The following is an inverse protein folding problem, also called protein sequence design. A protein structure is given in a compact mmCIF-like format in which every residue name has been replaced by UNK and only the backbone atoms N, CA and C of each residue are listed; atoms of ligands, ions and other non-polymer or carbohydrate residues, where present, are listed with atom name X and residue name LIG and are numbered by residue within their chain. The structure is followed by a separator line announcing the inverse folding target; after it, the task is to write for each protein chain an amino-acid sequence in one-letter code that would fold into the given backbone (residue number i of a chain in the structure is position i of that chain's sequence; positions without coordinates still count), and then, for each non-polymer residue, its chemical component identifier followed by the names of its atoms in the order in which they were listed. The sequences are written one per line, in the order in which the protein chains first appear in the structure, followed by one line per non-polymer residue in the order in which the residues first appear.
data_IF_866746771323
#
_entry.id   IF_866746771323
#
_cell.length_a   1.000
_cell.length_b   1.000
_cell.length_c   1.000
_cell.angle_alpha   90.00
_cell.angle_beta   90.00
_cell.angle_gamma   90.00
#
_symmetry.space_group_name_H-M   'P 1'
#
loop_
_entity.id
_entity.type
_entity.pdbx_description
1 polymer ?
#
# COMPACT_ATOMS: atom_id res chain seq x y z
N UNK A 1 48.82 10.75 11.14
CA UNK A 1 47.82 9.80 10.96
C UNK A 1 46.77 10.55 10.43
N UNK A 2 46.80 10.25 9.46
CA UNK A 2 45.12 10.73 8.33
C UNK A 2 44.41 10.15 9.25
N UNK A 3 42.82 10.19 9.79
CA UNK A 3 41.93 8.98 9.95
C UNK A 3 41.37 8.87 8.75
N UNK A 4 41.34 7.61 8.48
CA UNK A 4 40.98 6.44 7.58
C UNK A 4 39.41 6.77 7.66
N UNK A 5 39.00 7.51 6.36
CA UNK A 5 37.57 8.00 6.31
C UNK A 5 36.98 6.45 6.15
N UNK A 6 36.43 5.41 6.97
CA UNK A 6 35.93 4.76 6.97
C UNK A 6 34.28 4.90 6.76
N UNK A 7 34.12 4.61 5.50
CA UNK A 7 32.52 5.00 4.78
C UNK A 7 31.86 3.80 5.38
N UNK A 8 30.67 4.20 6.58
CA UNK A 8 29.99 3.01 6.62
C UNK A 8 29.75 2.18 5.89
N UNK A 9 29.67 1.02 5.63
CA UNK A 9 28.58 0.30 4.90
C UNK A 9 27.25 -0.56 5.48
N UNK A 10 26.24 0.10 4.69
CA UNK A 10 25.29 -0.36 4.88
C UNK A 10 24.07 -1.39 4.14
N UNK A 11 23.83 -2.53 4.07
CA UNK A 11 22.75 -2.55 3.17
C UNK A 11 21.60 -2.00 3.16
N UNK A 12 21.03 -1.47 3.98
CA UNK A 12 19.51 -0.48 3.90
C UNK A 12 20.07 0.64 3.46
N UNK A 13 20.98 1.78 4.30
CA UNK A 13 20.98 3.28 3.58
C UNK A 13 21.99 2.85 2.67
N UNK A 14 21.87 4.12 1.79
CA UNK A 14 22.86 4.82 1.01
C UNK A 14 23.65 5.63 1.48
N UNK A 15 24.97 5.45 1.14
CA UNK A 15 26.43 6.36 1.15
C UNK A 15 25.37 7.72 1.34
N UNK A 16 24.62 8.37 1.07
CA UNK A 16 23.82 9.75 0.78
C UNK A 16 23.06 9.56 1.94
N UNK A 17 22.36 8.64 2.29
CA UNK A 17 21.63 9.00 3.54
C UNK A 17 22.84 8.78 4.94
N UNK A 18 23.52 7.92 5.07
CA UNK A 18 24.54 7.81 5.50
C UNK A 18 25.22 9.08 5.78
N UNK A 19 25.34 10.18 5.39
CA UNK A 19 26.29 11.32 5.15
C UNK A 19 25.49 12.51 5.78
N UNK A 20 23.73 12.17 5.56
CA UNK A 20 22.63 13.10 5.88
C UNK A 20 22.75 12.92 7.01
N UNK A 21 22.78 12.03 7.89
CA UNK A 21 22.97 11.34 9.26
C UNK A 21 23.53 11.68 10.17
N UNK A 22 24.99 11.23 9.15
CA UNK A 22 25.73 12.16 10.28
C UNK A 22 26.19 13.73 10.34
N UNK A 23 25.92 14.70 9.07
CA UNK A 23 25.51 15.78 8.61
C UNK A 23 23.95 16.08 10.25
N UNK A 24 23.12 15.75 10.13
CA UNK A 24 21.93 16.01 10.95
C UNK A 24 22.63 15.78 12.56
N UNK A 25 23.28 14.79 12.73
CA UNK A 25 24.02 14.60 14.04
C UNK A 25 25.13 15.37 14.75
N UNK A 26 26.23 16.29 13.32
CA UNK A 26 26.94 17.17 13.68
C UNK A 26 26.46 18.54 13.60
N UNK A 27 25.34 18.56 13.03
CA UNK A 27 25.48 20.05 12.70
C UNK A 27 24.29 20.57 13.62
N UNK A 28 23.29 19.56 13.82
CA UNK A 28 21.36 19.77 14.74
C UNK A 28 20.66 20.08 13.19
N UNK A 29 21.16 19.93 11.78
CA UNK A 29 20.59 20.39 10.95
C UNK A 29 19.90 18.93 10.39
N UNK A 30 18.51 19.23 10.10
CA UNK A 30 17.83 17.87 9.82
C UNK A 30 16.82 18.40 8.46
N UNK A 31 16.53 17.40 7.34
CA UNK A 31 15.71 17.58 6.38
C UNK A 31 14.23 17.21 7.22
N UNK A 32 12.85 17.51 7.07
CA UNK A 32 11.40 17.51 6.72
C UNK A 32 10.72 17.14 5.54
N UNK A 33 11.39 15.75 5.52
CA UNK A 33 11.08 14.68 4.19
C UNK A 33 10.72 12.94 5.15
N UNK A 34 9.87 12.60 4.10
CA UNK A 34 9.57 11.04 4.11
C UNK A 34 11.13 10.35 4.26
N UNK A 35 11.17 9.38 5.02
CA UNK A 35 12.08 8.63 5.20
C UNK A 35 11.43 6.96 4.58
N UNK A 36 12.44 6.66 3.82
CA UNK A 36 12.27 5.13 3.32
C UNK A 36 13.20 4.54 2.62
N UNK A 37 13.06 3.49 2.67
CA UNK A 37 14.09 2.12 2.50
C UNK A 37 14.50 3.19 1.13
N UNK A 38 16.16 2.53 0.48
CA UNK A 38 16.48 3.09 -0.82
C UNK A 38 17.22 2.30 -1.55
N UNK A 39 17.25 0.91 -0.60
CA UNK A 39 17.35 -0.55 -1.53
C UNK A 39 16.73 -0.77 -2.57
N UNK A 40 17.40 -1.81 -3.59
CA UNK A 40 16.64 -2.24 -4.53
C UNK A 40 15.38 -2.69 -3.94
N UNK A 41 13.93 -3.18 -4.60
CA UNK A 41 12.76 -3.51 -4.10
C UNK A 41 12.13 -4.28 -5.44
N UNK A 42 11.77 -5.35 -5.23
CA UNK A 42 10.81 -5.72 -6.50
C UNK A 42 9.97 -4.34 -6.74
N UNK A 43 9.97 -4.46 -8.38
CA UNK A 43 9.33 -3.70 -9.46
C UNK A 43 8.83 -4.42 -10.46
N UNK A 44 7.70 -3.80 -10.82
CA UNK A 44 7.01 -3.93 -12.17
C UNK A 44 8.09 -4.15 -13.07
N UNK A 45 9.19 -3.48 -13.27
CA UNK A 45 9.85 -3.41 -14.70
C UNK A 45 11.26 -4.54 -14.29
N UNK A 46 11.06 -5.28 -12.92
CA UNK A 46 11.69 -6.71 -12.91
C UNK A 46 10.65 -8.25 -13.64
N UNK A 47 9.80 -7.65 -13.90
CA UNK A 47 8.57 -8.63 -13.93
C UNK A 47 8.30 -9.24 -15.57
N UNK A 48 8.76 -10.31 -16.23
CA UNK A 48 8.24 -10.23 -17.33
C UNK A 48 6.97 -11.33 -17.52
N UNK A 49 6.26 -10.99 -18.53
CA UNK A 49 4.79 -11.90 -18.66
C UNK A 49 5.70 -12.87 -19.83
N UNK A 50 5.84 -14.11 -19.44
CA UNK A 50 5.97 -15.11 -20.22
C UNK A 50 4.79 -15.54 -21.25
N UNK A 51 4.91 -15.05 -22.41
CA UNK A 51 4.32 -15.52 -23.70
C UNK A 51 4.04 -17.20 -23.60
N UNK A 52 2.73 -17.58 -23.57
CA UNK A 52 2.20 -19.08 -23.57
C UNK A 52 1.72 -19.12 -25.19
N UNK A 53 1.68 -18.38 -26.18
CA UNK A 53 1.44 -18.87 -27.46
C UNK A 53 1.51 -20.07 -28.37
N UNK A 54 3.04 -20.57 -27.91
CA UNK A 54 3.36 -22.16 -28.10
C UNK A 54 2.43 -22.95 -27.64
N UNK A 55 2.33 -23.06 -26.80
CA UNK A 55 1.74 -23.71 -25.72
C UNK A 55 0.43 -23.92 -25.40
N UNK A 56 -0.41 -22.72 -25.81
CA UNK A 56 -1.91 -22.03 -25.19
C UNK A 56 -2.27 -21.75 -26.52
N UNK A 57 -3.44 -22.01 -27.04
CA UNK A 57 -4.21 -20.87 -27.83
C UNK A 57 -4.57 -19.48 -26.94
N UNK A 58 -3.78 -18.51 -27.24
CA UNK A 58 -3.99 -17.24 -26.57
C UNK A 58 -5.55 -16.94 -26.44
N UNK A 59 -5.90 -16.18 -25.38
CA UNK A 59 -7.28 -15.65 -25.26
C UNK A 59 -7.08 -14.22 -26.14
N UNK A 60 -8.02 -13.95 -26.73
CA UNK A 60 -8.41 -12.78 -27.69
C UNK A 60 -9.53 -11.94 -26.44
N UNK A 61 -8.80 -10.57 -26.13
CA UNK A 61 -10.10 -10.19 -24.78
C UNK A 61 -11.01 -9.41 -25.07
N UNK A 62 -11.07 -9.82 -26.61
CA UNK A 62 -12.43 -8.78 -26.82
C UNK A 62 -13.48 -10.09 -27.32
N UNK A 63 -13.30 -11.05 -27.51
CA UNK A 63 -14.08 -12.13 -27.39
C UNK A 63 -14.42 -13.49 -26.17
N UNK A 64 -13.51 -12.75 -25.11
CA UNK A 64 -13.34 -14.20 -24.24
C UNK A 64 -13.07 -13.35 -22.94
N UNK A 65 -14.26 -13.63 -21.86
CA UNK A 65 -13.93 -12.93 -20.83
C UNK A 65 -12.69 -13.34 -20.00
N UNK A 66 -11.94 -12.60 -19.16
CA UNK A 66 -10.57 -13.02 -18.53
C UNK A 66 -11.11 -12.91 -17.29
N UNK A 67 -11.43 -14.12 -16.54
CA UNK A 67 -11.61 -13.46 -14.82
C UNK A 67 -10.37 -13.29 -14.29
N UNK A 68 -10.57 -12.14 -13.64
CA UNK A 68 -9.84 -10.97 -12.25
C UNK A 68 -10.23 -11.21 -11.24
N UNK A 69 -11.41 -12.00 -10.52
CA UNK A 69 -11.49 -12.13 -9.13
C UNK A 69 -10.39 -12.52 -8.17
N UNK A 70 -10.67 -11.96 -7.06
CA UNK A 70 -9.70 -12.22 -6.31
C UNK A 70 -10.15 -12.48 -4.65
N UNK A 71 -9.66 -13.95 -3.90
CA UNK A 71 -10.01 -13.92 -2.61
C UNK A 71 -9.40 -13.82 -2.03
N UNK A 72 -8.98 -12.60 -1.11
CA UNK A 72 -8.17 -12.45 -0.08
C UNK A 72 -8.24 -13.48 1.17
N UNK A 73 -7.42 -14.22 1.50
CA UNK A 73 -7.56 -15.14 2.97
C UNK A 73 -8.58 -16.22 2.90
N UNK A 74 -8.52 -16.61 1.51
CA UNK A 74 -9.10 -18.10 1.22
C UNK A 74 -8.74 -19.44 1.91
N UNK A 75 -7.51 -19.49 2.32
CA UNK A 75 -7.00 -20.67 2.67
C UNK A 75 -6.97 -20.41 4.30
N UNK A 76 -7.32 -19.71 5.02
CA UNK A 76 -7.06 -19.73 6.70
C UNK A 76 -8.51 -18.50 7.27
N UNK A 77 -9.16 -17.56 6.24
CA UNK A 77 -10.11 -17.30 6.92
C UNK A 77 -11.42 -17.41 6.95
N UNK A 78 -12.20 -17.26 7.75
CA UNK A 78 -13.29 -17.80 8.12
C UNK A 78 -14.39 -17.23 7.18
N UNK A 79 -14.20 -15.79 6.94
CA UNK A 79 -14.92 -14.77 5.95
C UNK A 79 -13.72 -14.33 5.25
N UNK A 80 -13.30 -14.98 3.66
CA UNK A 80 -12.88 -14.32 2.84
C UNK A 80 -13.15 -12.94 2.54
N UNK A 81 -12.14 -12.18 1.91
CA UNK A 81 -12.61 -10.96 0.69
C UNK A 81 -12.63 -11.42 -0.17
N UNK A 82 -13.69 -11.18 -0.83
CA UNK A 82 -13.99 -11.74 -2.65
C UNK A 82 -13.54 -10.29 -3.16
N UNK A 83 -13.19 -9.90 -4.08
CA UNK A 83 -12.88 -8.69 -4.77
C UNK A 83 -12.73 -8.92 -6.05
N UNK A 84 -13.77 -8.57 -7.05
CA UNK A 84 -14.31 -8.62 -8.72
C UNK A 84 -12.74 -8.65 -9.37
N UNK A 85 -11.78 -7.18 -8.92
CA UNK A 85 -11.02 -7.03 -9.41
C UNK A 85 -9.53 -7.11 -8.78
N UNK A 86 -8.18 -7.42 -9.06
CA UNK A 86 -6.66 -7.50 -8.22
C UNK A 86 -6.26 -5.68 -8.07
N UNK A 87 -7.34 -5.09 -7.75
CA UNK A 87 -6.36 -3.89 -7.19
C UNK A 87 -7.54 -3.15 -6.58
N UNK A 88 -6.87 -3.07 -5.34
CA UNK A 88 -7.36 -2.31 -3.79
C UNK A 88 -6.78 -0.81 -3.77
N UNK A 89 -7.85 -0.07 -3.21
CA UNK A 89 -7.32 1.48 -3.12
C UNK A 89 -6.70 1.55 -1.49
N UNK A 90 -5.49 1.81 -1.54
CA UNK A 90 -4.74 2.40 -0.21
C UNK A 90 -4.88 3.43 0.64
N UNK A 91 -4.71 2.95 1.95
CA UNK A 91 -5.04 3.80 3.32
C UNK A 91 -4.54 5.33 3.06
N UNK A 92 -5.51 6.27 2.86
CA UNK A 92 -5.21 7.81 2.71
C UNK A 92 -5.61 7.98 3.99
N UNK A 93 -5.58 8.83 5.37
CA UNK A 93 -6.20 9.02 6.42
C UNK A 93 -6.78 10.84 6.19
N UNK A 94 -8.58 10.52 6.59
CA UNK A 94 -9.32 11.58 6.56
C UNK A 94 -8.31 12.93 6.58
N UNK A 95 -7.45 13.17 7.96
CA UNK A 95 -6.63 14.71 7.72
C UNK A 95 -5.95 15.19 6.78
N UNK A 96 -5.68 14.19 5.53
CA UNK A 96 -4.85 14.32 4.53
C UNK A 96 -5.75 14.41 3.09
N UNK A 97 -6.54 13.76 3.09
CA UNK A 97 -7.86 13.66 1.96
C UNK A 97 -9.00 14.25 1.69
N UNK A 98 -9.50 14.54 3.29
CA UNK A 98 -10.56 14.81 3.40
C UNK A 98 -12.06 14.27 3.18
N UNK A 99 -13.46 14.51 3.46
CA UNK A 99 -14.75 13.82 3.25
C UNK A 99 -15.30 13.59 1.99
N UNK A 100 -14.60 14.58 1.07
CA UNK A 100 -15.40 14.08 -0.29
C UNK A 100 -14.59 13.30 -1.15
N UNK A 101 -13.34 13.44 -0.84
CA UNK A 101 -12.31 12.21 -1.45
C UNK A 101 -12.62 10.63 -1.03
N UNK A 102 -12.68 10.72 0.56
CA UNK A 102 -12.97 9.58 1.33
C UNK A 102 -14.57 8.82 0.44
N UNK A 103 -15.40 10.10 0.80
CA UNK A 103 -16.96 9.21 -0.15
C UNK A 103 -16.63 8.76 -1.68
N UNK A 104 -15.60 9.83 -2.62
CA UNK A 104 -15.41 9.36 -3.97
C UNK A 104 -14.58 7.91 -4.01
N UNK A 105 -13.77 7.91 -3.64
CA UNK A 105 -12.79 6.78 -3.66
C UNK A 105 -13.91 5.71 -3.03
N UNK A 106 -14.77 5.49 -2.05
CA UNK A 106 -15.87 4.46 -1.11
C UNK A 106 -16.25 4.01 -2.81
N UNK A 107 -17.06 4.85 -3.40
CA UNK A 107 -18.44 4.67 -4.22
C UNK A 107 -17.64 4.27 -5.61
N UNK A 108 -16.31 4.57 -5.66
CA UNK A 108 -15.08 4.06 -7.22
C UNK A 108 -15.17 2.85 -6.82
N UNK A 109 -14.77 2.46 -5.59
CA UNK A 109 -14.22 1.16 -5.20
C UNK A 109 -15.55 0.00 -5.10
N UNK A 110 -16.45 0.43 -5.01
CA UNK A 110 -17.99 -0.28 -4.70
C UNK A 110 -18.44 -0.46 -5.99
N UNK A 111 -18.01 0.72 -7.37
CA UNK A 111 -18.82 0.10 -8.18
C UNK A 111 -17.82 -0.51 -9.03
N UNK A 112 -16.43 -0.74 -8.57
CA UNK A 112 -15.57 -1.71 -9.22
C UNK A 112 -15.71 -3.20 -8.73
N UNK A 113 -16.12 -3.44 -7.37
CA UNK A 113 -16.15 -4.52 -6.70
C UNK A 113 -15.09 -4.85 -5.85
N UNK A 114 -14.06 -3.41 -5.58
CA UNK A 114 -13.01 -3.71 -4.67
C UNK A 114 -13.21 -3.05 -3.45
N UNK A 115 -11.76 -2.91 -2.30
CA UNK A 115 -12.04 -2.36 -1.44
C UNK A 115 -10.46 -1.12 -1.12
N UNK A 116 -11.80 -0.19 -0.05
CA UNK A 116 -10.45 0.56 -0.02
C UNK A 116 -10.23 0.05 1.72
N UNK A 117 -9.15 1.30 1.87
CA UNK A 117 -8.92 1.19 3.52
C UNK A 117 -8.64 2.92 3.70
N UNK A 118 -9.05 2.28 5.36
CA UNK A 118 -9.03 3.82 5.73
C UNK A 118 -8.32 5.05 6.17
N UNK A 119 -6.72 4.48 6.23
CA UNK A 119 -5.53 4.72 6.20
C UNK A 119 -5.15 4.56 8.55
N UNK A 120 -4.68 5.63 8.58
CA UNK A 120 -4.31 5.96 9.62
C UNK A 120 -5.08 6.65 10.85
N UNK A 121 -5.69 7.62 10.18
CA UNK A 121 -6.59 8.01 10.66
C UNK A 121 -8.03 7.88 11.27
N UNK A 122 -8.02 6.29 11.19
CA UNK A 122 -9.03 5.82 11.58
C UNK A 122 -10.45 5.61 10.59
N UNK A 123 -11.33 4.88 10.91
CA UNK A 123 -12.82 4.97 9.98
C UNK A 123 -13.36 6.19 10.35
N UNK A 124 -14.13 6.92 8.68
CA UNK A 124 -14.99 7.73 9.01
C UNK A 124 -16.78 7.40 8.25
N UNK A 125 -17.53 8.23 9.10
CA UNK A 125 -18.79 7.66 8.77
C UNK A 125 -18.72 7.92 6.85
N UNK A 126 -18.06 8.35 6.07
CA UNK A 126 -18.31 9.16 4.63
C UNK A 126 -17.37 7.67 4.10
N UNK A 127 -16.85 7.24 4.45
CA UNK A 127 -15.91 5.76 4.03
C UNK A 127 -16.92 4.97 4.30
N UNK A 128 -17.55 4.44 5.57
CA UNK A 128 -18.29 3.74 5.54
C UNK A 128 -19.56 3.24 4.78
N UNK A 129 -20.17 4.51 4.97
CA UNK A 129 -21.25 4.70 4.02
C UNK A 129 -21.20 4.11 2.35
N UNK A 130 -19.80 4.50 1.91
CA UNK A 130 -19.98 4.54 0.65
C UNK A 130 -19.31 3.36 -0.20
N UNK A 131 -18.45 2.76 1.34
CA UNK A 131 -17.52 1.50 0.64
C UNK A 131 -18.40 0.26 1.08
N UNK A 132 -18.14 -0.82 0.20
CA UNK A 132 -18.64 -2.40 0.18
C UNK A 132 -18.15 -2.96 0.61
N UNK A 133 -16.92 -2.81 0.41
CA UNK A 133 -15.96 -3.38 1.47
C UNK A 133 -14.70 -2.52 1.62
N UNK A 134 -14.51 -2.64 3.02
CA UNK A 134 -13.54 -1.21 3.70
C UNK A 134 -13.13 -2.02 4.66
N UNK A 135 -11.18 -2.28 4.52
CA UNK A 135 -10.14 -2.82 5.12
C UNK A 135 -10.08 -1.48 6.18
N UNK A 136 -9.64 -2.16 7.60
CA UNK A 136 -9.81 -1.03 8.59
C UNK A 136 -8.19 -1.28 9.11
N UNK A 137 -7.35 0.04 8.68
CA UNK A 137 -5.92 -0.12 9.04
C UNK A 137 -5.79 -0.11 10.55
N UNK A 138 -5.31 -1.21 11.13
CA UNK A 138 -4.92 -1.61 12.60
C UNK A 138 -3.66 -0.75 12.50
N UNK A 139 -2.79 0.44 13.89
CA UNK A 139 -2.08 0.39 14.49
C UNK A 139 -1.65 0.42 15.63
N UNK A 140 -0.40 0.60 16.12
CA UNK A 140 -0.05 0.37 17.43
C UNK A 140 -0.75 1.80 17.90
N UNK A 141 -0.99 2.85 17.49
CA UNK A 141 -1.18 4.04 18.27
C UNK A 141 -2.53 4.26 18.40
N UNK A 142 -3.88 3.20 17.74
CA UNK A 142 -5.09 3.07 18.13
C UNK A 142 -6.20 4.06 17.73
N UNK A 143 -5.23 5.00 16.97
CA UNK A 143 -6.50 6.17 16.49
C UNK A 143 -7.66 5.51 15.96
N UNK A 144 -9.02 6.42 16.62
CA UNK A 144 -10.23 5.84 15.99
C UNK A 144 -10.62 4.95 16.10
N UNK A 145 -9.86 3.89 17.28
CA UNK A 145 -10.62 2.03 17.05
C UNK A 145 -10.72 2.10 18.86
N UNK A 146 -12.06 1.95 19.31
CA UNK A 146 -12.20 1.38 20.14
C UNK A 146 -12.91 -0.22 19.99
N UNK A 147 -12.56 -1.23 21.06
CA UNK A 147 -12.86 -2.77 21.14
C UNK A 147 -14.70 -2.78 20.01
N UNK A 148 -15.25 -1.81 20.45
CA UNK A 148 -16.29 -1.74 20.05
C UNK A 148 -16.52 -1.76 18.80
N UNK A 149 -15.65 -0.84 18.17
CA UNK A 149 -15.83 -0.73 15.90
C UNK A 149 -15.08 -1.73 15.52
N UNK A 150 -14.73 -3.13 16.60
CA UNK A 150 -14.13 -3.98 15.93
C UNK A 150 -15.06 -5.54 16.09
N UNK A 151 -16.36 -5.25 16.71
CA UNK A 151 -17.47 -6.45 17.24
C UNK A 151 -18.29 -5.86 15.45
#
# INVERSE_FOLDING_TARGET
MSPQNITPHSAIYSPKVIDEIHRAAREGIYYIRGAGARRHVPHFDDLVFLGASMSRYPLEGYRERCDTNVVIGARYASKPVELDIPITIAGMSFGAIGANAKRALGLGASAMGTSTTTGDGGMTPEERETSKTLVYQYLPSRYGMTPDQLR
#
